data_IF_754282011823
#
_entry.id   IF_754282011823
#
_cell.length_a   1.000
_cell.length_b   1.000
_cell.length_c   1.000
_cell.angle_alpha   90.00
_cell.angle_beta   90.00
_cell.angle_gamma   90.00
#
_symmetry.space_group_name_H-M   'P 1'
#
loop_
_entity.id
_entity.type
_entity.pdbx_description
1 polymer ?
#
# COMPACT_ATOMS: atom_id res chain seq x y z
N UNK A 1 -24.60 20.94 -12.36
CA UNK A 1 -26.11 21.72 -12.58
C UNK A 1 -26.96 19.56 -11.98
N UNK A 2 -26.44 19.05 -12.18
CA UNK A 2 -27.00 17.20 -11.90
C UNK A 2 -26.82 16.80 -11.14
N UNK A 3 -25.70 17.55 -10.03
CA UNK A 3 -25.98 16.66 -8.42
C UNK A 3 -25.72 18.23 -7.58
N UNK A 4 -26.66 18.90 -7.79
CA UNK A 4 -26.64 20.46 -7.16
C UNK A 4 -27.81 19.92 -5.63
N UNK A 5 -28.25 19.17 -5.90
CA UNK A 5 -29.29 18.66 -4.69
C UNK A 5 -28.99 17.27 -3.57
N UNK A 6 -27.95 16.53 -4.40
CA UNK A 6 -27.45 15.80 -3.84
C UNK A 6 -25.75 16.62 -3.00
N UNK A 7 -25.21 17.29 -3.56
CA UNK A 7 -24.40 17.80 -2.95
C UNK A 7 -24.85 19.24 -1.77
N UNK A 8 -26.15 19.76 -2.25
CA UNK A 8 -26.59 20.45 -0.89
C UNK A 8 -27.05 19.75 0.35
N UNK A 9 -27.72 18.30 0.22
CA UNK A 9 -28.04 17.68 0.87
C UNK A 9 -27.00 16.99 1.78
N UNK A 10 -25.20 16.78 1.28
CA UNK A 10 -24.44 16.21 1.99
C UNK A 10 -24.06 17.88 2.90
N UNK A 11 -23.79 19.10 2.49
CA UNK A 11 -23.47 20.09 2.91
C UNK A 11 -24.66 20.18 3.97
N UNK A 12 -25.99 19.88 4.06
CA UNK A 12 -26.95 20.16 5.00
C UNK A 12 -26.22 19.22 6.36
N UNK A 13 -25.54 17.81 5.79
CA UNK A 13 -25.13 16.72 7.37
C UNK A 13 -23.76 17.05 7.45
N UNK A 14 -23.15 18.30 7.22
CA UNK A 14 -21.55 18.63 7.30
C UNK A 14 -21.22 18.21 8.84
N UNK A 15 -22.41 18.73 9.40
CA UNK A 15 -22.11 18.47 11.28
C UNK A 15 -22.02 17.01 11.96
N UNK A 16 -23.00 16.23 11.17
CA UNK A 16 -23.42 14.91 11.52
C UNK A 16 -21.91 14.10 10.84
N UNK A 17 -21.87 14.25 9.59
CA UNK A 17 -20.53 13.61 9.06
C UNK A 17 -19.71 13.79 10.15
N UNK A 18 -18.95 14.84 10.34
CA UNK A 18 -17.36 15.41 11.18
C UNK A 18 -17.76 14.62 12.43
N UNK A 19 -18.96 14.29 12.94
CA UNK A 19 -19.59 13.80 14.05
C UNK A 19 -19.09 12.08 13.95
N UNK A 20 -19.60 11.81 12.83
CA UNK A 20 -19.73 10.25 12.60
C UNK A 20 -17.74 9.68 12.52
N UNK A 21 -17.52 10.40 11.90
CA UNK A 21 -15.90 10.87 11.80
C UNK A 21 -14.79 10.44 13.14
N UNK A 22 -15.27 11.60 13.86
CA UNK A 22 -14.80 11.24 15.87
C UNK A 22 -15.26 10.34 16.40
N UNK A 23 -16.52 9.88 16.29
CA UNK A 23 -16.72 8.71 16.43
C UNK A 23 -16.05 7.13 16.15
N UNK A 24 -15.30 7.22 15.07
CA UNK A 24 -14.25 6.35 14.08
C UNK A 24 -13.29 6.04 14.64
N UNK A 25 -12.88 7.90 14.39
CA UNK A 25 -11.34 8.50 14.58
C UNK A 25 -10.94 7.58 16.09
N UNK A 26 -11.72 8.03 17.35
CA UNK A 26 -12.11 8.06 18.21
C UNK A 26 -11.42 6.08 18.75
N UNK A 27 -11.57 5.35 18.21
CA UNK A 27 -11.35 3.82 18.21
C UNK A 27 -10.14 3.88 17.86
N UNK A 28 -8.83 2.99 19.06
CA UNK A 28 -7.60 3.16 18.47
C UNK A 28 -7.96 1.15 17.76
N UNK A 29 -7.78 1.30 16.24
CA UNK A 29 -7.96 0.07 15.26
C UNK A 29 -6.89 -0.44 14.99
N UNK A 30 -5.33 0.05 15.49
CA UNK A 30 -4.29 -1.08 15.45
C UNK A 30 -4.68 -2.48 15.04
N UNK A 31 -4.10 -3.28 14.46
CA UNK A 31 -4.50 -5.06 14.48
C UNK A 31 -3.35 -5.10 15.51
N UNK A 32 -4.01 -6.07 16.25
CA UNK A 32 -3.23 -7.16 17.74
C UNK A 32 -3.29 -8.19 17.57
N UNK A 33 -3.09 -8.64 18.48
CA UNK A 33 -3.49 -10.68 18.80
C UNK A 33 -4.56 -10.70 18.73
N UNK A 34 -4.87 -12.05 18.03
CA UNK A 34 -6.10 -12.16 17.50
C UNK A 34 -6.93 -12.61 18.63
N UNK A 35 -8.03 -12.42 19.14
CA UNK A 35 -9.07 -13.00 20.29
C UNK A 35 -9.86 -13.76 19.45
N UNK A 36 -10.75 -14.63 20.33
CA UNK A 36 -11.64 -15.39 20.45
C UNK A 36 -13.15 -14.95 18.71
N UNK A 37 -12.82 -13.65 19.30
CA UNK A 37 -13.88 -13.10 18.15
C UNK A 37 -13.71 -11.54 17.70
N UNK A 38 -12.39 -10.98 18.11
CA UNK A 38 -11.86 -10.27 17.02
C UNK A 38 -10.50 -10.73 16.81
N UNK A 39 -10.47 -11.36 15.09
CA UNK A 39 -9.49 -12.25 14.61
C UNK A 39 -8.28 -10.74 14.05
N UNK A 40 -8.59 -9.78 13.86
CA UNK A 40 -7.61 -8.57 13.75
C UNK A 40 -7.64 -8.05 15.38
N UNK A 41 -7.63 -8.52 16.23
CA UNK A 41 -7.46 -7.55 17.80
C UNK A 41 -9.14 -6.73 18.32
N UNK A 42 -9.07 -6.33 19.35
CA UNK A 42 -9.86 -5.38 19.78
C UNK A 42 -10.45 -4.13 19.08
N UNK A 43 -9.75 -3.78 18.86
CA UNK A 43 -9.70 -2.28 18.10
C UNK A 43 -9.79 -2.40 16.85
N UNK A 44 -9.93 -3.05 15.80
CA UNK A 44 -10.12 -3.27 14.42
C UNK A 44 -12.04 -3.80 14.80
N UNK A 45 -12.23 -4.96 15.36
CA UNK A 45 -13.67 -4.87 15.77
C UNK A 45 -14.52 -4.16 16.39
N UNK A 46 -13.79 -3.22 17.31
CA UNK A 46 -14.49 -2.22 17.93
C UNK A 46 -15.15 -0.93 16.61
N UNK A 47 -13.51 -1.00 15.80
CA UNK A 47 -13.99 -0.04 14.78
C UNK A 47 -15.39 -0.28 13.69
N UNK A 48 -14.79 -1.66 13.54
CA UNK A 48 -16.27 -2.39 12.31
C UNK A 48 -17.70 -2.06 13.00
N UNK A 49 -17.90 -2.90 13.98
CA UNK A 49 -18.84 -2.24 14.96
C UNK A 49 -20.06 -0.91 15.03
N UNK A 50 -18.69 -0.50 15.37
CA UNK A 50 -18.93 1.46 15.18
C UNK A 50 -19.64 1.95 13.97
N UNK A 51 -19.01 1.47 12.77
CA UNK A 51 -19.42 1.49 11.45
C UNK A 51 -20.70 0.65 11.14
N UNK A 52 -21.06 -0.07 11.46
CA UNK A 52 -22.04 -1.04 11.45
C UNK A 52 -23.03 -0.04 12.36
N UNK A 53 -23.01 0.32 13.39
CA UNK A 53 -23.73 0.98 14.54
C UNK A 53 -24.08 2.31 14.41
N UNK A 54 -23.51 2.99 13.00
CA UNK A 54 -23.47 4.37 12.46
C UNK A 54 -24.68 4.40 11.30
N UNK A 55 -24.20 3.12 10.22
CA UNK A 55 -24.83 2.76 9.16
C UNK A 55 -26.46 2.36 9.50
N UNK A 56 -26.91 1.58 10.76
CA UNK A 56 -28.00 1.57 10.89
C UNK A 56 -28.74 2.50 11.97
N UNK A 57 -28.17 3.34 12.11
CA UNK A 57 -28.55 4.86 12.60
C UNK A 57 -29.39 5.39 11.75
N UNK A 58 -28.40 5.75 10.65
CA UNK A 58 -29.03 6.10 9.45
C UNK A 58 -30.04 5.24 8.32
N UNK A 59 -30.41 4.57 8.85
CA UNK A 59 -31.47 3.60 8.36
C UNK A 59 -31.25 2.99 7.48
N UNK A 60 -30.09 2.44 7.31
CA UNK A 60 -29.30 1.75 5.75
C UNK A 60 -29.49 0.42 6.39
N UNK A 61 -29.72 -0.53 5.51
CA UNK A 61 -29.26 -2.02 5.30
C UNK A 61 -27.63 -2.78 5.93
N UNK A 62 -27.05 -2.84 7.04
CA UNK A 62 -26.06 -3.11 7.58
C UNK A 62 -25.87 -4.63 7.93
N UNK A 63 -24.45 -4.87 7.76
CA UNK A 63 -24.20 -6.64 7.69
C UNK A 63 -22.72 -6.49 8.75
N UNK A 64 -22.70 -7.39 9.29
CA UNK A 64 -20.73 -7.51 10.01
C UNK A 64 -21.00 -9.27 9.59
N UNK A 65 -19.97 -9.13 9.15
CA UNK A 65 -19.14 -10.56 8.59
C UNK A 65 -17.62 -11.26 9.59
N UNK A 66 -18.51 -11.93 10.60
CA UNK A 66 -17.42 -12.46 11.42
C UNK A 66 -16.39 -11.60 12.19
N UNK A 67 -16.76 -10.19 12.67
CA UNK A 67 -15.74 -9.53 13.08
C UNK A 67 -14.66 -9.25 11.90
N UNK A 68 -14.41 -9.29 10.70
CA UNK A 68 -13.00 -9.15 9.43
C UNK A 68 -13.61 -7.86 8.56
N UNK A 69 -14.93 -7.84 8.49
CA UNK A 69 -15.44 -7.19 7.00
C UNK A 69 -17.01 -6.78 7.27
N UNK A 70 -17.51 -5.92 6.89
CA UNK A 70 -18.68 -5.52 7.01
C UNK A 70 -18.99 -4.55 5.88
N UNK A 71 -20.52 -4.16 5.72
CA UNK A 71 -21.25 -3.52 4.94
C UNK A 71 -22.57 -3.03 5.03
N UNK A 72 -22.64 -1.59 4.49
CA UNK A 72 -24.18 -1.14 4.65
C UNK A 72 -24.19 -0.83 2.97
N UNK A 73 -25.71 -1.31 2.56
CA UNK A 73 -26.63 -1.34 1.38
C UNK A 73 -27.99 -0.38 1.21
N UNK A 74 -28.09 0.35 -0.05
CA UNK A 74 -29.28 1.21 -0.01
C UNK A 74 -29.36 -0.12 -1.65
N UNK A 75 -31.20 0.41 -2.16
CA UNK A 75 -31.70 -0.04 -3.14
C UNK A 75 -32.02 -2.07 -3.34
N UNK A 76 -32.49 -1.92 -4.61
CA UNK A 76 -32.89 -3.79 -5.29
C UNK A 76 -32.01 -3.67 -6.19
N UNK A 77 -32.20 -5.31 -6.72
CA UNK A 77 -32.01 -5.04 -7.93
C UNK A 77 -30.83 -6.62 -7.77
N UNK A 78 -30.42 -7.22 -8.95
CA UNK A 78 -29.79 -8.14 -9.06
C UNK A 78 -28.04 -7.92 -9.05
N UNK A 79 -27.53 -6.39 -9.47
CA UNK A 79 -26.44 -6.55 -9.60
C UNK A 79 -26.09 -5.35 -8.49
N UNK A 80 -25.15 -5.31 -7.90
CA UNK A 80 -24.24 -4.39 -6.88
C UNK A 80 -22.75 -3.59 -7.31
N UNK A 81 -23.12 -2.15 -7.07
CA UNK A 81 -21.91 -1.73 -6.96
C UNK A 81 -21.20 -1.14 -5.81
N UNK A 82 -20.00 -0.99 -5.39
CA UNK A 82 -19.16 -0.53 -4.08
C UNK A 82 -18.44 0.38 -3.85
N UNK A 83 -18.93 1.23 -2.72
CA UNK A 83 -17.27 1.74 -2.47
C UNK A 83 -16.69 0.96 -1.28
N UNK A 84 -15.32 0.72 -1.52
CA UNK A 84 -14.56 -0.55 -0.55
C UNK A 84 -13.81 0.50 0.45
N UNK A 85 -13.62 0.63 1.58
CA UNK A 85 -12.80 1.26 2.62
C UNK A 85 -12.41 0.34 3.34
N UNK A 86 -11.63 1.19 4.47
CA UNK A 86 -11.00 0.30 5.41
C UNK A 86 -11.56 1.01 6.88
N UNK A 87 -10.79 0.61 8.13
CA UNK A 87 -10.99 1.07 9.11
C UNK A 87 -9.98 0.36 10.41
N UNK A 88 -9.28 0.12 10.03
CA UNK A 88 -7.91 -0.73 11.27
C UNK A 88 -7.11 0.74 10.18
N UNK A 89 -5.67 0.84 11.04
CA UNK A 89 -4.95 2.16 11.10
C UNK A 89 -3.84 1.56 11.55
N UNK A 90 -2.40 1.97 11.14
CA UNK A 90 -1.29 1.62 11.22
C UNK A 90 -1.12 2.09 12.80
N UNK A 91 0.13 1.91 13.35
CA UNK A 91 0.51 2.58 14.33
C UNK A 91 0.49 3.87 14.97
N UNK A 92 0.29 4.21 16.10
CA UNK A 92 0.70 6.31 15.85
C UNK A 92 1.26 6.85 15.42
N UNK A 93 2.81 6.16 16.21
CA UNK A 93 4.26 7.07 16.25
C UNK A 93 3.89 7.69 17.64
N UNK A 94 5.19 8.39 17.11
CA UNK A 94 5.48 9.59 18.17
C UNK A 94 5.60 11.02 17.46
N UNK A 95 5.63 12.13 18.24
CA UNK A 95 5.64 13.13 17.50
C UNK A 95 4.41 14.14 16.90
N UNK A 96 2.96 14.01 17.62
CA UNK A 96 1.72 14.32 17.14
C UNK A 96 2.03 15.41 18.07
N UNK A 97 1.40 16.56 17.74
CA UNK A 97 0.82 18.24 18.07
C UNK A 97 0.00 18.41 18.71
N UNK A 98 -1.26 17.32 18.09
CA UNK A 98 -2.78 17.33 18.24
C UNK A 98 -3.03 15.47 19.17
N UNK A 99 -4.00 15.25 19.64
CA UNK A 99 -4.32 14.28 20.25
C UNK A 99 -4.51 13.26 18.73
N UNK A 100 -3.90 12.58 18.50
CA UNK A 100 -4.35 11.31 17.17
C UNK A 100 -5.35 10.60 17.31
N UNK A 101 -6.37 10.79 18.22
CA UNK A 101 -7.81 9.95 18.43
C UNK A 101 -8.71 11.06 18.79
N UNK A 102 -8.49 12.13 18.75
CA UNK A 102 -9.44 13.55 18.65
C UNK A 102 -10.06 13.63 17.89
N UNK A 103 -9.72 13.53 16.22
CA UNK A 103 -10.09 14.06 15.32
C UNK A 103 -10.21 15.60 15.18
N UNK A 104 -9.64 16.58 16.04
CA UNK A 104 -9.77 17.99 16.56
C UNK A 104 -9.57 18.89 15.39
N UNK A 105 -10.40 19.60 15.39
CA UNK A 105 -10.15 20.54 13.66
C UNK A 105 -9.71 22.03 14.49
N UNK A 106 -8.39 22.56 13.46
CA UNK A 106 -7.66 23.57 13.85
C UNK A 106 -8.39 24.74 12.38
N UNK A 107 -7.90 25.79 12.32
CA UNK A 107 -7.86 26.09 11.42
C UNK A 107 -8.68 25.83 9.52
N UNK A 108 -9.91 25.15 10.01
CA UNK A 108 -10.38 24.30 9.14
C UNK A 108 -9.71 22.36 8.54
N UNK A 109 -8.95 22.66 9.13
CA UNK A 109 -8.02 21.21 9.06
C UNK A 109 -8.05 20.20 10.14
N UNK A 110 -8.51 18.80 10.31
CA UNK A 110 -9.21 17.98 10.54
C UNK A 110 -7.34 16.98 10.85
N UNK A 111 -6.71 17.22 12.31
CA UNK A 111 -5.94 15.83 12.66
C UNK A 111 -6.77 14.53 13.44
N UNK A 112 -5.88 13.62 12.79
CA UNK A 112 -6.24 12.30 13.52
C UNK A 112 -5.84 11.29 12.87
N UNK A 113 -5.39 10.28 13.26
CA UNK A 113 -5.64 9.05 12.83
C UNK A 113 -6.24 8.07 11.98
N UNK A 114 -6.26 8.00 10.60
CA UNK A 114 -6.96 7.53 9.92
C UNK A 114 -8.49 8.72 9.21
N UNK A 115 -7.95 10.51 9.39
CA UNK A 115 -9.16 10.96 8.96
C UNK A 115 -9.14 11.33 7.93
N UNK A 116 -7.66 10.65 7.38
CA UNK A 116 -7.34 10.71 5.58
C UNK A 116 -7.29 9.18 4.88
N UNK A 117 -7.04 8.23 5.99
CA UNK A 117 -6.56 6.84 5.45
C UNK A 117 -7.11 6.24 6.92
N UNK A 118 -8.28 5.41 6.28
CA UNK A 118 -9.14 5.50 5.33
C UNK A 118 -10.41 6.02 6.04
N UNK A 119 -10.70 6.27 7.79
CA UNK A 119 -12.00 6.23 8.18
C UNK A 119 -12.77 6.88 7.81
N UNK A 120 -11.82 8.34 7.50
CA UNK A 120 -12.59 9.99 7.13
C UNK A 120 -13.46 9.59 5.92
N UNK A 121 -13.18 9.04 4.97
CA UNK A 121 -13.55 8.67 3.44
C UNK A 121 -14.25 7.96 3.60
N UNK A 122 -14.26 6.58 4.43
CA UNK A 122 -15.26 5.57 4.39
C UNK A 122 -16.27 5.42 5.35
N UNK A 123 -16.48 6.13 6.48
CA UNK A 123 -17.76 6.81 7.07
C UNK A 123 -18.34 8.05 6.32
N UNK A 124 -17.30 8.92 5.76
CA UNK A 124 -18.14 9.87 4.94
C UNK A 124 -18.84 9.02 3.72
N UNK A 125 -18.44 8.44 2.94
CA UNK A 125 -19.21 7.30 2.18
C UNK A 125 -20.61 6.81 2.87
N UNK A 126 -20.60 6.63 4.07
CA UNK A 126 -21.82 6.24 4.22
C UNK A 126 -22.91 7.35 4.43
N UNK A 127 -22.50 8.62 4.40
CA UNK A 127 -23.52 9.70 4.30
C UNK A 127 -23.49 9.92 2.83
N UNK A 128 -22.68 9.64 1.97
CA UNK A 128 -23.16 9.73 0.53
C UNK A 128 -24.26 8.62 0.19
N UNK A 129 -24.26 7.26 0.99
CA UNK A 129 -25.52 6.66 0.56
C UNK A 129 -26.72 7.17 1.41
N UNK A 130 -26.92 7.42 2.24
CA UNK A 130 -27.43 8.57 3.50
C UNK A 130 -28.37 9.44 2.63
N UNK A 131 -27.27 10.31 1.76
CA UNK A 131 -27.97 11.36 0.61
C UNK A 131 -28.75 10.88 -0.29
N UNK A 132 -28.35 9.93 -1.05
CA UNK A 132 -28.86 9.18 -2.38
C UNK A 132 -30.30 8.66 -2.01
N UNK A 133 -30.12 8.01 -0.35
CA UNK A 133 -31.45 7.88 -0.29
C UNK A 133 -32.35 8.57 0.58
N UNK A 134 -32.30 9.71 1.39
CA UNK A 134 -32.69 10.11 2.00
C UNK A 134 -33.52 11.46 0.27
N UNK A 135 -32.96 11.34 -0.82
CA UNK A 135 -33.58 12.70 -1.76
C UNK A 135 -34.25 11.52 -2.61
N UNK A 136 -34.36 10.14 -2.53
CA UNK A 136 -34.88 8.79 -3.79
C UNK A 136 -34.72 8.95 -4.77
N UNK A 137 -33.19 9.23 -5.02
CA UNK A 137 -32.55 9.22 -6.34
C UNK A 137 -32.52 8.01 -6.57
N UNK A 138 -33.33 7.43 -8.05
CA UNK A 138 -33.33 5.99 -8.46
C UNK A 138 -32.07 5.39 -8.92
N UNK A 139 -31.58 4.30 -9.23
CA UNK A 139 -30.83 3.19 -9.65
C UNK A 139 -31.36 2.64 -9.82
N UNK A 140 -30.25 1.72 -10.37
CA UNK A 140 -30.95 0.60 -11.14
C UNK A 140 -30.18 -0.54 -11.19
N UNK A 141 -28.85 -0.40 -9.68
CA UNK A 141 -27.98 -1.33 -9.07
C UNK A 141 -28.26 -1.33 -7.55
N UNK A 142 -28.20 -2.33 -6.71
CA UNK A 142 -28.11 -2.03 -5.26
C UNK A 142 -26.69 -1.47 -5.41
N UNK A 143 -26.25 -0.52 -3.88
CA UNK A 143 -25.29 0.75 -3.96
C UNK A 143 -24.61 -0.06 -2.33
N UNK A 144 -23.22 -0.76 -2.48
CA UNK A 144 -22.88 -1.22 -1.15
C UNK A 144 -21.72 -0.35 -0.64
N UNK A 145 -21.40 0.17 0.83
CA UNK A 145 -20.40 0.86 1.33
C UNK A 145 -19.81 -0.78 1.99
N UNK A 146 -18.73 -0.81 1.84
CA UNK A 146 -17.82 -1.76 2.38
C UNK A 146 -16.62 -1.87 3.18
N UNK A 147 -16.47 -1.91 4.05
CA UNK A 147 -15.51 -1.83 5.39
C UNK A 147 -14.97 -2.68 5.86
N UNK A 148 -13.31 -2.36 5.22
CA UNK A 148 -12.64 -4.03 5.86
C UNK A 148 -11.89 -3.67 7.19
N UNK A 149 -11.39 -4.78 8.14
CA UNK A 149 -10.51 -4.33 9.09
C UNK A 149 -9.33 -4.82 9.21
N UNK A 150 -8.67 -4.90 7.95
CA UNK A 150 -7.47 -5.53 7.69
C UNK A 150 -6.83 -4.90 6.77
N UNK A 151 -6.89 -3.65 6.29
CA UNK A 151 -5.84 -3.57 4.95
C UNK A 151 -4.69 -2.88 5.34
N UNK A 152 -4.04 -2.63 6.19
CA UNK A 152 -3.17 -2.40 6.47
C UNK A 152 -1.77 -3.41 6.42
N UNK A 153 -2.30 -4.56 7.01
CA UNK A 153 -1.80 -5.73 7.15
C UNK A 153 -1.87 -6.97 6.56
N UNK A 154 -2.83 -6.96 5.29
CA UNK A 154 -2.27 -7.36 4.40
C UNK A 154 -4.05 -7.85 3.69
N UNK A 155 -4.97 -7.51 3.81
CA UNK A 155 -5.97 -7.48 3.04
C UNK A 155 -7.08 -8.87 3.46
N UNK A 156 -6.51 -9.50 4.45
CA UNK A 156 -7.21 -10.72 4.51
C UNK A 156 -9.05 -10.88 5.00
N UNK A 157 -9.55 -9.74 5.20
CA UNK A 157 -10.78 -9.65 5.43
C UNK A 157 -11.74 -9.59 3.97
N UNK A 158 -11.24 -9.19 2.89
CA UNK A 158 -11.59 -9.38 1.45
C UNK A 158 -11.75 -10.49 1.06
N UNK A 159 -10.66 -11.17 1.30
CA UNK A 159 -10.55 -12.59 0.77
C UNK A 159 -11.54 -13.19 1.83
N UNK A 160 -11.83 -13.39 3.13
CA UNK A 160 -12.79 -13.51 4.03
C UNK A 160 -13.97 -13.26 3.61
N UNK A 161 -14.35 -12.48 2.73
CA UNK A 161 -15.56 -11.95 2.52
C UNK A 161 -16.15 -12.45 1.32
N UNK A 162 -15.23 -12.65 0.48
CA UNK A 162 -15.37 -13.74 -0.78
C UNK A 162 -16.00 -15.37 -0.57
N UNK A 163 -14.93 -15.97 0.70
CA UNK A 163 -14.86 -16.86 0.82
C UNK A 163 -16.72 -17.31 1.45
N UNK A 164 -17.11 -15.73 1.97
CA UNK A 164 -18.23 -16.69 3.12
C UNK A 164 -19.06 -16.20 1.72
N UNK A 165 -19.11 -16.53 0.71
CA UNK A 165 -20.03 -16.29 -0.27
C UNK A 165 -21.10 -14.81 -0.47
N UNK A 166 -19.90 -13.86 0.05
CA UNK A 166 -20.81 -12.69 -0.36
C UNK A 166 -20.77 -12.12 -1.86
N UNK A 167 -21.50 -11.37 -2.53
CA UNK A 167 -21.29 -10.76 -3.50
C UNK A 167 -20.28 -9.97 -3.98
N UNK A 168 -20.25 -10.45 -5.47
CA UNK A 168 -18.74 -9.67 -5.64
C UNK A 168 -19.40 -8.32 -6.55
N UNK A 169 -18.80 -6.78 -6.43
CA UNK A 169 -19.52 -5.38 -7.23
C UNK A 169 -19.01 -5.29 -8.69
N UNK A 170 -19.86 -5.38 -9.16
CA UNK A 170 -19.71 -5.33 -11.08
C UNK A 170 -18.78 -4.04 -11.38
N UNK A 171 -18.45 -3.25 -10.39
CA UNK A 171 -17.90 -2.09 -10.49
C UNK A 171 -18.02 -1.51 -9.43
N UNK A 172 -16.60 -0.27 -8.82
CA UNK A 172 -16.72 0.32 -7.76
C UNK A 172 -15.31 0.96 -8.02
N UNK A 173 -15.06 1.43 -5.96
CA UNK A 173 -13.94 2.02 -6.47
C UNK A 173 -13.46 2.14 -4.61
N UNK A 174 -12.41 2.45 -4.04
CA UNK A 174 -11.63 2.74 -3.06
C UNK A 174 -11.55 3.78 -3.17
N UNK A 175 -11.51 5.00 -1.80
CA UNK A 175 -11.33 6.21 -1.45
C UNK A 175 -10.20 6.18 -0.70
N UNK A 176 -9.19 5.60 -0.54
CA UNK A 176 -8.09 5.43 -0.16
C UNK A 176 -6.80 5.99 -1.00
N UNK A 177 -6.77 6.74 -1.70
CA UNK A 177 -5.93 7.24 -2.45
C UNK A 177 -5.59 8.44 -3.16
N UNK A 178 -5.04 8.77 -4.20
CA UNK A 178 -5.22 10.01 -4.73
C UNK A 178 -6.30 9.97 -5.71
N UNK A 179 -7.23 11.46 -5.67
CA UNK A 179 -7.79 11.46 -7.30
C UNK A 179 -6.45 12.35 -8.41
N UNK A 180 -7.06 12.31 -9.56
CA UNK A 180 -8.34 11.90 -10.11
C UNK A 180 -8.52 10.50 -10.09
N UNK A 181 -7.88 9.33 -10.72
CA UNK A 181 -8.46 8.43 -10.58
C UNK A 181 -7.23 7.49 -11.08
N UNK A 182 -6.84 6.49 -9.78
CA UNK A 182 -5.70 5.94 -10.28
C UNK A 182 -5.86 4.77 -10.86
N UNK A 183 -5.70 4.60 -12.22
CA UNK A 183 -6.74 2.98 -12.72
C UNK A 183 -4.93 1.66 -12.90
N UNK A 184 -3.98 2.31 -12.70
CA UNK A 184 -3.11 0.91 -12.89
C UNK A 184 -2.09 1.26 -11.30
N UNK A 185 -2.29 0.01 -11.06
CA UNK A 185 -1.31 -0.50 -9.83
C UNK A 185 -0.34 -1.91 -9.90
N UNK A 186 0.98 -1.43 -10.11
CA UNK A 186 2.07 -2.13 -10.28
C UNK A 186 1.80 -3.95 -9.76
N UNK A 187 1.93 -4.72 -10.35
CA UNK A 187 2.47 -6.05 -9.71
C UNK A 187 3.18 -5.90 -8.48
N UNK A 188 3.00 -6.40 -7.78
CA UNK A 188 4.61 -6.83 -6.26
C UNK A 188 4.72 -8.33 -6.46
N UNK A 189 6.10 -8.54 -6.22
CA UNK A 189 7.01 -9.77 -5.60
C UNK A 189 7.59 -9.41 -4.32
N UNK A 190 7.76 -10.17 -3.80
CA UNK A 190 8.86 -10.60 -2.51
C UNK A 190 9.46 -11.89 -2.47
N UNK A 191 10.53 -11.90 -2.20
CA UNK A 191 11.53 -13.15 -2.20
C UNK A 191 12.60 -13.21 -1.37
N UNK A 192 12.55 -14.28 -0.94
CA UNK A 192 13.81 -14.30 0.68
C UNK A 192 14.88 -15.45 -0.08
N UNK A 193 15.94 -14.48 -1.11
CA UNK A 193 17.10 -15.13 -1.71
C UNK A 193 18.23 -15.57 -0.19
N UNK A 194 18.97 -16.54 -0.72
CA UNK A 194 19.70 -17.59 0.60
C UNK A 194 21.31 -17.78 -0.22
N UNK A 195 22.00 -17.47 0.25
CA UNK A 195 23.30 -18.19 -0.04
C UNK A 195 23.82 -18.98 1.37
N UNK A 196 24.24 -20.07 1.16
CA UNK A 196 25.24 -20.74 1.84
C UNK A 196 26.55 -20.78 1.65
N UNK A 197 27.42 -20.30 2.78
CA UNK A 197 28.49 -19.76 2.88
C UNK A 197 29.64 -20.89 3.35
N UNK A 198 30.73 -21.64 2.88
CA UNK A 198 31.90 -22.43 3.78
C UNK A 198 32.94 -21.10 4.12
N UNK A 199 33.05 -20.88 5.10
CA UNK A 199 33.70 -20.41 5.91
C UNK A 199 35.12 -20.73 6.13
N UNK A 200 35.69 -22.01 5.42
CA UNK A 200 36.98 -22.32 5.54
C UNK A 200 37.91 -21.72 4.21
N UNK A 201 37.96 -20.69 3.60
CA UNK A 201 38.32 -19.70 3.02
C UNK A 201 39.17 -18.83 3.12
N UNK A 202 39.87 -18.14 2.51
CA UNK A 202 40.87 -16.65 2.60
C UNK A 202 39.70 -15.27 3.83
N UNK A 203 38.65 -16.03 4.40
CA UNK A 203 37.84 -14.80 4.78
C UNK A 203 37.23 -15.70 6.08
N UNK A 204 36.81 -15.55 6.95
CA UNK A 204 35.57 -15.58 8.02
C UNK A 204 34.71 -14.15 8.28
N UNK A 205 33.56 -14.34 7.57
CA UNK A 205 32.45 -13.47 7.84
C UNK A 205 31.77 -13.85 9.05
N UNK A 206 31.87 -12.88 10.16
CA UNK A 206 31.29 -12.54 11.56
C UNK A 206 29.62 -12.16 11.20
N UNK A 207 29.61 -11.08 10.80
CA UNK A 207 28.33 -10.42 10.69
C UNK A 207 27.97 -9.85 9.73
N UNK A 208 27.06 -9.62 8.89
CA UNK A 208 26.31 -8.92 7.92
C UNK A 208 24.79 -8.62 7.85
N UNK A 209 24.48 -7.62 8.22
CA UNK A 209 23.02 -7.34 9.09
C UNK A 209 22.77 -6.24 8.86
N UNK A 210 21.42 -5.85 7.83
CA UNK A 210 20.82 -4.60 7.19
C UNK A 210 19.70 -4.22 6.90
N UNK A 211 18.78 -3.31 7.10
CA UNK A 211 17.36 -3.45 7.07
C UNK A 211 16.64 -3.87 8.06
N UNK A 212 15.39 -3.03 8.26
CA UNK A 212 14.19 -3.73 8.98
C UNK A 212 13.16 -4.22 8.29
N UNK A 213 12.52 -3.93 7.21
CA UNK A 213 11.97 -4.13 6.51
C UNK A 213 12.08 -4.41 4.73
N UNK A 214 11.25 -4.88 3.93
CA UNK A 214 11.47 -5.45 2.87
C UNK A 214 10.86 -4.42 1.46
N UNK A 215 10.34 -3.38 2.12
CA UNK A 215 9.76 -2.54 1.24
C UNK A 215 10.91 -1.07 1.02
N UNK A 216 11.54 -1.16 2.02
CA UNK A 216 12.47 0.13 2.23
C UNK A 216 13.95 -0.15 1.78
N UNK A 217 14.71 0.72 0.57
CA UNK A 217 16.08 1.05 0.75
C UNK A 217 16.40 0.49 2.04
N UNK A 218 17.58 -0.14 1.80
CA UNK A 218 18.30 -0.36 3.39
C UNK A 218 19.36 0.63 3.29
N UNK A 219 19.10 1.69 4.65
CA UNK A 219 19.98 2.82 5.06
C UNK A 219 21.51 2.04 5.83
N UNK A 220 21.74 1.28 6.40
CA UNK A 220 22.36 1.19 7.21
C UNK A 220 22.61 -0.33 7.03
N UNK A 221 24.05 -0.80 7.40
CA UNK A 221 24.56 -2.26 6.96
C UNK A 221 25.53 -2.42 8.05
N UNK A 222 25.77 -3.47 8.78
CA UNK A 222 26.58 -3.42 10.16
C UNK A 222 26.91 -4.71 9.24
N UNK A 223 28.89 -4.91 8.90
CA UNK A 223 29.72 -5.81 8.49
C UNK A 223 30.79 -5.77 9.18
N UNK A 224 31.07 -7.48 9.91
CA UNK A 224 32.35 -7.97 10.76
C UNK A 224 33.19 -9.24 9.41
N UNK A 225 34.31 -9.35 9.21
CA UNK A 225 35.05 -10.07 8.83
C UNK A 225 36.03 -9.87 9.24
N UNK A 226 36.80 -11.15 9.46
CA UNK A 226 38.21 -12.03 9.59
C UNK A 226 38.96 -12.30 8.12
N UNK A 227 40.07 -11.48 8.13
CA UNK A 227 40.44 -12.04 6.82
C UNK A 227 42.17 -11.13 6.59
N UNK A 228 43.07 -11.60 5.90
CA UNK A 228 44.13 -11.88 5.15
C UNK A 228 44.20 -10.59 4.29
N UNK A 229 43.08 -10.52 3.51
CA UNK A 229 42.85 -10.04 2.13
C UNK A 229 43.48 -8.32 2.52
N UNK A 230 43.53 -7.69 1.88
CA UNK A 230 43.11 -6.17 1.53
C UNK A 230 42.09 -5.59 1.27
N UNK A 231 41.15 -4.96 2.02
CA UNK A 231 40.00 -4.60 1.83
C UNK A 231 39.76 -3.18 1.50
N UNK A 232 39.30 -2.55 0.53
CA UNK A 232 38.97 -0.68 0.44
C UNK A 232 37.52 -0.72 0.63
N UNK A 233 37.16 0.17 1.53
CA UNK A 233 35.84 0.39 2.30
C UNK A 233 35.67 1.48 2.29
N UNK A 234 34.95 2.51 1.89
CA UNK A 234 34.97 3.68 1.78
C UNK A 234 36.10 5.18 1.55
N UNK A 235 37.06 4.20 0.91
CA UNK A 235 38.15 4.74 0.47
C UNK A 235 39.40 4.74 1.56
N UNK A 236 39.40 4.06 2.66
CA UNK A 236 40.23 3.17 3.52
C UNK A 236 40.48 1.54 3.49
N UNK A 237 41.44 1.43 4.06
CA UNK A 237 42.00 0.03 3.26
C UNK A 237 42.25 -0.70 5.34
N UNK A 238 41.67 -1.80 5.20
CA UNK A 238 41.34 -2.57 6.22
C UNK A 238 42.16 -4.11 5.67
N UNK A 239 42.34 -4.67 7.07
CA UNK A 239 42.82 -5.82 6.59
C UNK A 239 43.06 -6.79 8.16
N UNK A 240 42.74 -7.64 8.25
CA UNK A 240 42.57 -8.69 9.91
C UNK A 240 40.82 -8.44 9.84
N UNK A 241 40.92 -8.43 11.00
CA UNK A 241 39.26 -8.08 11.90
C UNK A 241 38.56 -6.22 11.47
N UNK A 242 38.05 -6.51 10.18
CA UNK A 242 37.60 -5.55 9.89
C UNK A 242 35.84 -5.26 10.28
N UNK A 243 35.65 -4.51 11.14
CA UNK A 243 34.44 -4.24 11.44
C UNK A 243 33.83 -2.81 11.06
N UNK A 244 32.67 -2.19 10.34
CA UNK A 244 32.52 -1.38 9.78
C UNK A 244 30.96 -1.11 9.62
N UNK A 245 30.39 0.28 10.07
CA UNK A 245 28.45 0.40 8.70
C UNK A 245 28.96 1.00 8.16
N UNK A 246 27.55 0.44 7.19
CA UNK A 246 28.30 1.40 5.71
C UNK A 246 26.82 2.18 5.70
N UNK A 247 26.76 3.15 6.05
CA UNK A 247 25.65 4.16 5.46
C UNK A 247 24.73 4.39 4.22
N UNK A 248 23.71 4.23 3.88
CA UNK A 248 22.95 4.93 2.92
C UNK A 248 22.00 6.06 2.89
N UNK A 249 20.60 5.84 2.45
CA UNK A 249 19.56 6.60 2.34
C UNK A 249 18.52 5.82 2.29
N UNK A 250 17.58 5.64 3.02
CA UNK A 250 16.06 5.56 3.11
C UNK A 250 15.73 6.04 1.71
N UNK A 251 14.67 5.24 1.24
CA UNK A 251 13.60 5.73 0.15
C UNK A 251 12.57 4.65 0.48
N UNK A 252 11.21 4.87 -0.11
CA UNK A 252 10.35 3.50 -0.28
C UNK A 252 11.34 2.99 -1.73
N UNK A 253 9.99 1.46 -1.95
CA UNK A 253 10.68 0.44 -2.85
C UNK A 253 9.64 0.83 -4.08
N UNK A 254 8.85 1.64 -3.82
CA UNK A 254 8.36 2.19 -5.48
C UNK A 254 9.47 3.23 -6.19
N UNK A 255 10.24 4.08 -5.37
CA UNK A 255 10.88 5.10 -6.01
C UNK A 255 12.46 4.69 -5.42
N UNK A 256 12.74 3.71 -5.72
CA UNK A 256 14.65 2.91 -5.12
C UNK A 256 15.53 3.69 -5.21
N UNK A 257 15.14 4.61 -6.69
CA UNK A 257 16.24 5.39 -7.24
C UNK A 257 16.57 7.18 -5.87
N UNK A 258 15.57 7.25 -5.03
CA UNK A 258 15.65 8.02 -4.55
C UNK A 258 16.54 7.81 -3.40
N UNK A 259 16.99 6.49 -2.86
CA UNK A 259 17.52 6.12 -1.67
C UNK A 259 18.62 5.79 -2.36
N UNK A 260 19.94 5.22 -1.34
CA UNK A 260 20.68 4.63 -1.39
C UNK A 260 21.13 3.04 -0.72
N UNK A 261 21.44 2.17 -1.38
CA UNK A 261 21.43 1.01 -0.69
C UNK A 261 22.77 0.61 0.06
N UNK A 262 22.71 0.69 1.42
CA UNK A 262 23.97 0.26 2.23
C UNK A 262 24.64 -1.17 1.65
N UNK A 263 23.80 -2.00 1.14
CA UNK A 263 24.42 -3.09 0.68
C UNK A 263 25.06 -2.85 -0.47
N UNK A 264 24.48 -2.70 -1.64
CA UNK A 264 24.92 -2.34 -2.75
C UNK A 264 26.17 -1.46 -2.86
N UNK A 265 26.63 -0.64 -1.66
CA UNK A 265 27.29 0.34 -1.40
C UNK A 265 28.94 -0.71 -0.61
N UNK A 266 28.57 -1.74 -0.20
CA UNK A 266 29.43 -2.26 0.45
C UNK A 266 29.87 -3.39 -0.58
N UNK A 267 29.05 -4.15 -1.71
CA UNK A 267 29.52 -5.05 -2.73
C UNK A 267 30.18 -4.17 -3.25
N UNK A 268 29.88 -2.84 -3.76
CA UNK A 268 30.76 -1.88 -4.87
C UNK A 268 32.29 -1.86 -4.22
N UNK A 269 32.39 -1.62 -2.65
CA UNK A 269 33.65 -1.12 -2.35
C UNK A 269 34.29 -2.79 -2.51
N UNK A 270 34.27 -3.54 -1.98
CA UNK A 270 34.47 -5.01 -2.13
C UNK A 270 34.70 -5.66 -3.43
N UNK A 271 34.20 -4.57 -4.61
CA UNK A 271 34.50 -5.63 -6.35
C UNK A 271 35.47 -5.97 -6.23
N UNK A 272 36.94 -5.17 -6.01
CA UNK A 272 37.79 -5.96 -6.77
C UNK A 272 38.79 -6.56 -5.51
N UNK A 273 37.83 -7.20 -4.39
CA UNK A 273 38.80 -7.85 -3.06
C UNK A 273 39.06 -9.28 -3.98
N UNK A 274 39.91 -10.12 -3.31
CA UNK A 274 40.45 -11.37 -3.60
C UNK A 274 39.85 -12.25 -3.32
N UNK A 275 38.40 -12.31 -2.90
CA UNK A 275 37.72 -13.26 -1.85
C UNK A 275 37.85 -14.28 -2.53
N UNK A 276 37.71 -15.64 -2.32
CA UNK A 276 37.20 -17.05 -3.00
C UNK A 276 36.13 -17.67 -2.90
N UNK A 277 35.25 -18.33 -3.25
CA UNK A 277 34.12 -19.39 -2.88
C UNK A 277 32.86 -18.91 -2.69
N UNK A 278 32.14 -18.83 -1.83
CA UNK A 278 30.84 -18.18 -1.72
C UNK A 278 29.91 -16.98 -1.82
N UNK A 279 31.41 -16.24 -0.78
CA UNK A 279 31.24 -14.86 -0.88
C UNK A 279 31.71 -14.25 -1.92
N UNK A 280 32.35 -14.78 -2.61
CA UNK A 280 32.99 -14.39 -4.37
C UNK A 280 31.30 -13.98 -5.05
N UNK A 281 30.99 -15.73 -5.06
CA UNK A 281 29.78 -15.71 -5.53
C UNK A 281 28.69 -14.96 -5.31
N UNK A 282 28.63 -14.60 -3.86
CA UNK A 282 27.63 -13.37 -3.72
C UNK A 282 27.95 -12.24 -3.87
N UNK A 283 28.67 -11.55 -3.60
CA UNK A 283 29.57 -10.23 -3.82
C UNK A 283 29.43 -10.35 -5.47
N UNK A 284 29.78 -11.28 -6.23
CA UNK A 284 29.62 -11.24 -7.85
C UNK A 284 28.33 -11.23 -8.50
N UNK A 285 27.44 -12.16 -7.74
CA UNK A 285 25.87 -11.64 -8.02
C UNK A 285 25.22 -9.97 -7.48
N UNK A 286 25.40 -9.84 -6.44
CA UNK A 286 25.52 -8.14 -5.82
C UNK A 286 25.89 -7.18 -7.66
N UNK A 287 27.44 -7.18 -8.01
CA UNK A 287 28.14 -6.44 -8.46
C UNK A 287 27.69 -6.61 -10.10
N UNK A 288 27.35 -7.65 -10.69
CA UNK A 288 27.32 -8.20 -12.10
C UNK A 288 26.24 -8.30 -12.43
N UNK A 289 24.97 -8.36 -11.40
CA UNK A 289 23.65 -8.67 -11.74
C UNK A 289 22.71 -7.58 -11.18
N UNK A 290 23.12 -7.11 -9.96
CA UNK A 290 22.65 -6.04 -9.42
C UNK A 290 22.86 -4.66 -9.75
N UNK A 291 24.28 -4.38 -9.46
CA UNK A 291 25.20 -3.76 -10.12
C UNK A 291 24.44 -2.29 -9.82
N UNK A 292 24.11 -2.12 -8.76
CA UNK A 292 23.39 -0.26 -8.07
C UNK A 292 22.50 0.00 -8.89
N UNK A 293 21.58 -1.05 -9.65
CA UNK A 293 20.14 -0.28 -10.44
C UNK A 293 19.38 -0.88 -9.98
N UNK A 294 18.32 -0.25 -9.82
CA UNK A 294 17.05 -0.17 -9.34
C UNK A 294 15.95 -0.29 -10.37
N UNK A 295 16.01 -0.92 -11.61
CA UNK A 295 15.13 -1.01 -12.16
C UNK A 295 15.08 -2.52 -13.44
N UNK A 296 16.64 -2.95 -12.53
CA UNK A 296 16.66 -4.89 -13.08
C UNK A 296 17.16 -5.30 -14.42
N UNK A 297 17.84 -3.89 -15.11
CA UNK A 297 18.78 -4.01 -16.32
C UNK A 297 19.44 -4.82 -16.78
N UNK A 298 20.15 -4.55 -15.74
CA UNK A 298 21.85 -5.73 -16.07
C UNK A 298 20.98 -7.63 -15.38
N UNK A 299 20.71 -7.23 -14.55
CA UNK A 299 19.93 -8.43 -14.37
C UNK A 299 18.90 -8.91 -15.37
N UNK A 300 18.64 -8.25 -16.44
CA UNK A 300 17.95 -8.84 -17.77
C UNK A 300 16.33 -9.35 -17.29
N UNK A 301 16.03 -7.86 -16.60
CA UNK A 301 14.30 -8.46 -16.39
C UNK A 301 13.65 -7.18 -16.07
N UNK A 302 14.58 -6.31 -17.00
CA UNK A 302 13.63 -4.73 -16.85
C UNK A 302 12.43 -4.66 -17.96
N UNK A 303 11.23 -3.77 -17.66
CA UNK A 303 10.74 -4.04 -18.26
C UNK A 303 9.63 -2.64 -17.89
N UNK A 304 9.02 -2.06 -18.76
CA UNK A 304 8.57 -0.91 -18.71
C UNK A 304 7.15 -0.81 -19.77
N UNK A 305 5.69 0.09 -19.01
CA UNK A 305 4.83 0.13 -20.36
C UNK A 305 4.46 1.62 -19.71
N UNK A 306 4.03 2.52 -20.61
CA UNK A 306 2.95 3.20 -20.49
C UNK A 306 1.86 4.01 -19.47
N UNK A 307 1.42 2.78 -19.03
CA UNK A 307 0.54 3.06 -18.16
C UNK A 307 0.36 3.29 -16.56
N UNK A 308 2.29 2.68 -16.24
CA UNK A 308 2.79 2.44 -14.87
C UNK A 308 4.43 2.90 -14.27
N UNK A 309 4.35 3.23 -15.82
CA UNK A 309 6.61 3.38 -16.11
C UNK A 309 7.53 2.27 -16.14
N UNK A 310 8.59 2.14 -15.69
CA UNK A 310 9.30 1.07 -15.21
C UNK A 310 8.91 0.10 -14.28
N UNK A 311 9.67 -1.26 -13.84
CA UNK A 311 10.13 -1.90 -13.16
C UNK A 311 11.04 -1.57 -11.84
N UNK A 312 10.59 -1.60 -10.77
CA UNK A 312 11.59 -1.30 -9.65
C UNK A 312 11.81 -2.18 -8.79
N UNK A 313 12.81 -2.64 -8.03
CA UNK A 313 13.98 -3.75 -7.53
C UNK A 313 14.62 -3.23 -6.43
N UNK A 314 14.38 -3.22 -5.16
CA UNK A 314 14.76 -2.89 -4.12
C UNK A 314 15.58 -4.18 -3.67
N UNK A 315 16.44 -4.40 -2.88
CA UNK A 315 16.64 -5.16 -1.67
C UNK A 315 16.96 -4.68 -0.32
N UNK A 316 15.48 -4.64 0.06
CA UNK A 316 14.93 -4.27 1.64
C UNK A 316 16.07 -4.47 3.14
N UNK A 317 16.20 -5.99 3.31
CA UNK A 317 16.56 -6.53 4.21
C UNK A 317 17.58 -7.51 3.98
N UNK A 318 19.10 -7.61 4.87
CA UNK A 318 20.03 -8.67 4.82
C UNK A 318 20.14 -9.56 5.73
N UNK A 319 20.77 -10.77 6.34
CA UNK A 319 21.32 -10.90 8.01
C UNK A 319 22.00 -12.27 6.94
N UNK A 320 23.19 -12.38 8.22
CA UNK A 320 24.01 -13.53 8.23
C UNK A 320 23.83 -13.92 9.44
N UNK A 321 23.04 -15.71 9.24
CA UNK A 321 23.01 -16.58 10.36
C UNK A 321 23.98 -17.32 11.12
N UNK A 322 25.16 -17.03 10.63
CA UNK A 322 26.48 -17.99 11.28
C UNK A 322 26.61 -19.11 9.87
N UNK A 323 25.88 -19.38 9.24
CA UNK A 323 26.01 -20.16 8.42
C UNK A 323 25.52 -19.48 6.39
N UNK A 324 24.96 -18.86 6.34
CA UNK A 324 23.74 -18.67 5.32
C UNK A 324 23.51 -17.12 4.95
N UNK A 325 23.94 -16.45 4.09
CA UNK A 325 23.29 -14.96 4.48
C UNK A 325 22.05 -15.37 3.70
N UNK A 326 21.17 -14.38 3.92
CA UNK A 326 19.86 -14.51 3.38
C UNK A 326 19.12 -13.18 3.12
N UNK A 327 18.93 -12.28 2.33
CA UNK A 327 18.12 -11.29 1.74
C UNK A 327 17.32 -11.43 0.93
N UNK A 328 16.24 -10.23 1.06
CA UNK A 328 15.16 -10.42 0.60
C UNK A 328 14.86 -8.98 -0.83
N UNK A 329 14.85 -9.24 -1.63
CA UNK A 329 14.29 -8.65 -2.90
C UNK A 329 12.92 -8.51 -2.60
N UNK A 330 12.26 -7.15 -3.05
CA UNK A 330 10.93 -6.51 -2.85
C UNK A 330 10.71 -5.77 -4.48
N UNK A 331 10.03 -6.35 -5.23
CA UNK A 331 9.53 -5.55 -6.89
C UNK A 331 8.56 -5.21 -7.08
N UNK A 332 8.01 -3.99 -8.18
CA UNK A 332 7.46 -3.60 -8.27
C UNK A 332 7.34 -3.86 -10.04
N UNK A 333 6.32 -4.19 -10.47
CA UNK A 333 6.29 -4.80 -12.04
C UNK A 333 5.29 -4.20 -12.43
N UNK A 334 5.34 -3.37 -14.23
CA UNK A 334 4.24 -2.96 -14.70
C UNK A 334 3.16 -3.83 -14.99
N UNK A 335 2.11 -2.82 -14.95
CA UNK A 335 1.03 -3.57 -14.84
C UNK A 335 0.58 -4.33 -16.23
N UNK A 336 1.39 -4.56 -17.27
CA UNK A 336 1.32 -5.29 -19.01
C UNK A 336 2.00 -6.39 -18.59
N UNK A 337 2.83 -6.43 -17.52
CA UNK A 337 4.09 -7.94 -17.09
C UNK A 337 3.46 -8.52 -16.07
N UNK A 338 3.81 -10.16 -16.32
CA UNK A 338 3.76 -10.87 -15.14
C UNK A 338 5.10 -10.63 -14.47
N UNK A 339 4.55 -10.57 -12.56
CA UNK A 339 5.43 -10.67 -11.56
C UNK A 339 6.06 -12.12 -11.70
N UNK A 340 5.11 -12.92 -12.04
CA UNK A 340 5.90 -14.99 -12.01
C UNK A 340 7.09 -14.60 -12.64
N UNK A 341 6.76 -13.74 -14.19
CA UNK A 341 7.85 -14.01 -15.02
C UNK A 341 9.19 -13.31 -14.91
N UNK A 342 9.43 -12.00 -14.32
CA UNK A 342 10.56 -11.34 -14.00
C UNK A 342 11.03 -11.96 -12.37
N UNK A 343 10.20 -12.76 -11.67
CA UNK A 343 10.51 -13.65 -10.74
C UNK A 343 11.23 -14.40 -11.11
N UNK A 344 11.44 -15.41 -11.65
CA UNK A 344 11.75 -16.16 -12.58
C UNK A 344 12.95 -16.38 -13.13
N UNK A 345 12.93 -14.52 -13.92
CA UNK A 345 14.46 -14.46 -14.31
C UNK A 345 15.12 -14.15 -13.36
N UNK A 346 15.13 -13.52 -12.00
CA UNK A 346 15.76 -13.01 -10.76
C UNK A 346 16.08 -14.76 -10.27
N UNK A 347 15.41 -15.46 -10.37
CA UNK A 347 15.71 -17.14 -9.49
C UNK A 347 16.80 -17.62 -10.71
N UNK A 348 16.31 -17.49 -12.09
CA UNK A 348 17.89 -18.32 -13.06
C UNK A 348 19.07 -17.43 -12.77
N UNK A 349 19.23 -16.06 -12.35
CA UNK A 349 20.46 -15.72 -12.45
C UNK A 349 21.10 -15.88 -11.04
N UNK A 350 20.27 -15.96 -10.08
CA UNK A 350 20.76 -15.87 -8.39
C UNK A 350 21.39 -17.78 -8.38
N UNK A 351 20.52 -18.42 -9.44
CA UNK A 351 21.22 -20.26 -8.95
C UNK A 351 22.57 -20.46 -10.29
N UNK A 352 23.29 -19.29 -10.47
CA UNK A 352 24.07 -19.95 -11.45
C UNK A 352 25.43 -19.07 -10.00
N UNK A 353 24.58 -18.54 -9.19
CA UNK A 353 26.11 -18.18 -8.29
C UNK A 353 25.63 -19.13 -7.08
N UNK A 354 24.48 -19.92 -7.14
CA UNK A 354 24.78 -20.98 -5.64
C UNK A 354 23.32 -20.03 -4.88
N UNK A 355 22.87 -19.19 -5.74
CA UNK A 355 21.49 -18.37 -4.74
C UNK A 355 20.38 -19.26 -4.72
N UNK A 356 19.97 -19.82 -3.71
CA UNK A 356 18.49 -20.12 -3.59
C UNK A 356 17.00 -19.30 -3.05
N UNK A 357 16.27 -19.28 -3.88
CA UNK A 357 14.74 -18.48 -4.02
C UNK A 357 14.11 -19.64 -2.89
N UNK A 358 13.99 -19.07 -1.39
CA UNK A 358 13.28 -19.61 -0.67
C UNK A 358 11.48 -19.69 -0.60
N UNK A 359 11.19 -18.38 -0.24
CA UNK A 359 10.11 -18.13 -0.36
C UNK A 359 9.83 -16.67 -1.12
N UNK A 360 7.90 -16.95 -1.39
CA UNK A 360 7.79 -15.67 -2.81
C UNK A 360 6.30 -15.61 -1.91
N UNK A 361 6.01 -14.25 -2.01
CA UNK A 361 4.66 -13.66 -2.24
C UNK A 361 4.36 -12.80 -3.54
N UNK A 362 3.42 -13.08 -3.93
CA UNK A 362 2.83 -12.22 -5.11
C UNK A 362 1.57 -11.46 -5.32
N UNK A 363 1.59 -10.14 -5.49
CA UNK A 363 0.20 -9.60 -5.75
C UNK A 363 0.33 -8.87 -7.34
N UNK A 364 -0.73 -9.32 -7.62
CA UNK A 364 -1.18 -9.39 -9.19
C UNK A 364 -1.35 -7.66 -9.23
N UNK A 365 -1.10 -7.10 -10.57
CA UNK A 365 -1.39 -6.06 -10.71
C UNK A 365 -2.67 -5.66 -11.20
N UNK A 366 -3.61 -4.55 -10.85
CA UNK A 366 -4.43 -4.04 -11.29
C UNK A 366 -4.15 -2.97 -12.50
N UNK A 367 -5.55 -2.74 -13.68
CA UNK A 367 -5.21 -2.49 -14.58
C UNK A 367 -6.32 -2.05 -15.11
N UNK A 368 -7.51 -1.24 -15.00
CA UNK A 368 -8.40 -0.75 -16.07
C UNK A 368 -8.20 0.07 -16.88
N UNK A 369 -8.71 -0.17 -18.32
CA UNK A 369 -8.52 0.16 -19.56
C UNK A 369 -9.23 1.92 -19.33
N UNK A 370 -8.44 2.89 -20.17
CA UNK A 370 -9.05 4.04 -19.99
C UNK A 370 -10.38 4.37 -20.47
N UNK A 371 -10.88 3.14 -21.89
CA UNK A 371 -12.16 2.93 -22.52
C UNK A 371 -12.84 2.89 -22.20
N UNK A 372 -12.77 2.00 -20.38
CA UNK A 372 -13.57 1.05 -19.66
C UNK A 372 -14.95 2.43 -19.54
N UNK A 373 -16.13 1.85 -19.39
CA UNK A 373 -17.39 2.53 -18.65
C UNK A 373 -16.65 2.75 -17.43
N UNK A 374 -16.40 1.81 -16.24
CA UNK A 374 -16.37 2.28 -15.21
C UNK A 374 -15.35 3.91 -14.98
N UNK A 375 -13.85 3.93 -15.93
CA UNK A 375 -13.40 5.22 -16.16
C UNK A 375 -14.15 6.32 -16.70
N UNK A 376 -14.98 6.31 -17.89
CA UNK A 376 -15.43 7.21 -18.46
C UNK A 376 -16.45 7.71 -17.37
N UNK A 377 -17.59 7.05 -16.63
CA UNK A 377 -18.71 7.28 -15.57
C UNK A 377 -17.43 8.29 -14.64
N UNK A 378 -16.60 7.61 -13.93
CA UNK A 378 -15.74 8.60 -12.88
C UNK A 378 -14.97 9.48 -13.33
N UNK A 379 -14.30 9.62 -14.89
CA UNK A 379 -13.52 10.74 -15.17
C UNK A 379 -15.21 11.84 -15.17
N UNK A 380 -15.83 11.65 -15.78
CA UNK A 380 -17.35 12.47 -15.82
C UNK A 380 -17.67 12.95 -14.50
N UNK A 381 -17.75 12.52 -13.68
CA UNK A 381 -18.20 12.78 -12.27
C UNK A 381 -17.15 13.77 -11.81
N UNK A 382 -15.77 13.13 -11.90
CA UNK A 382 -14.58 14.14 -11.91
C UNK A 382 -14.72 15.81 -11.73
N UNK A 383 -14.54 15.32 -13.42
CA UNK A 383 -15.03 16.99 -14.17
C UNK A 383 -16.04 17.67 -14.05
N UNK A 384 -17.27 17.30 -13.72
CA UNK A 384 -18.29 17.57 -13.37
C UNK A 384 -18.50 18.46 -11.64
N UNK A 385 -17.85 17.37 -10.85
CA UNK A 385 -17.89 18.19 -9.88
C UNK A 385 -16.39 19.21 -9.39
N UNK A 386 -15.79 19.31 -10.05
CA UNK A 386 -14.28 19.71 -10.04
C UNK A 386 -13.92 21.25 -11.32
N UNK A 387 -14.27 20.48 -12.08
CA UNK A 387 -14.08 21.94 -12.98
C UNK A 387 -13.04 21.26 -14.08
N UNK A 388 -12.32 20.56 -13.27
CA UNK A 388 -10.56 20.16 -13.71
C UNK A 388 -10.76 18.87 -14.75
N UNK A 389 -10.19 18.78 -15.98
CA UNK A 389 -9.85 17.47 -16.42
C UNK A 389 -9.01 16.27 -15.75
N UNK A 390 -9.67 15.06 -15.85
CA UNK A 390 -9.00 13.80 -15.54
C UNK A 390 -8.18 13.60 -16.41
N UNK A 391 -7.26 13.06 -15.34
CA UNK A 391 -5.79 12.43 -16.01
C UNK A 391 -6.18 11.15 -14.67
N UNK A 392 -5.53 9.64 -15.88
CA UNK A 392 -5.06 8.92 -15.17
C UNK A 392 -3.87 8.28 -14.57
N UNK A 393 -3.49 8.19 -13.30
CA UNK A 393 -2.30 7.86 -12.43
C UNK A 393 -1.89 6.62 -12.02
N UNK A 394 -0.68 5.55 -12.59
CA UNK A 394 -0.31 4.74 -12.53
C UNK A 394 0.80 4.94 -11.55
N UNK A 395 0.83 3.77 -10.14
CA UNK A 395 1.17 3.63 -9.06
C UNK A 395 2.21 2.36 -8.70
N UNK A 396 2.88 2.59 -8.05
CA UNK A 396 4.32 1.39 -7.76
C UNK A 396 3.50 0.97 -6.23
N UNK A 397 2.11 1.28 -5.66
CA UNK A 397 1.76 0.87 -4.17
C UNK A 397 0.56 0.23 -4.79
N UNK A 398 -0.18 -0.31 -3.69
CA UNK A 398 -1.38 -1.36 -4.21
C UNK A 398 -2.58 -0.38 -2.74
N UNK A 399 -3.68 -0.87 -3.42
CA UNK A 399 -4.77 -0.62 -2.44
C UNK A 399 -5.38 -1.47 -2.28
N UNK A 400 -6.70 -1.36 -1.81
CA UNK A 400 -7.95 -2.54 -2.03
C UNK A 400 -8.53 -2.65 -3.39
N UNK A 401 -8.49 -1.34 -4.39
CA UNK A 401 -8.66 -1.62 -5.34
C UNK A 401 -8.28 -3.25 -6.14
N UNK A 402 -7.50 -3.57 -5.61
CA UNK A 402 -7.16 -4.99 -6.17
C UNK A 402 -8.17 -5.74 -6.05
N UNK A 403 -8.44 -5.79 -4.65
CA UNK A 403 -9.76 -7.04 -4.43
C UNK A 403 -10.92 -7.49 -4.80
N UNK A 404 -11.61 -6.73 -5.93
CA UNK A 404 -12.13 -6.86 -6.76
C UNK A 404 -11.86 -6.50 -8.55
N UNK A 405 -12.36 -7.29 -9.34
CA UNK A 405 -12.53 -6.92 -10.89
C UNK A 405 -13.34 -5.37 -11.11
N UNK A 406 -12.73 -4.73 -11.95
CA UNK A 406 -13.48 -3.46 -12.40
C UNK A 406 -13.17 -2.06 -10.69
N UNK A 407 -12.60 -1.91 -10.43
CA UNK A 407 -12.41 -1.51 -9.45
C UNK A 407 -11.03 -0.53 -9.53
N UNK A 408 -10.94 0.79 -9.14
CA UNK A 408 -10.22 1.58 -9.14
C UNK A 408 -9.75 2.10 -7.81
N UNK A 409 -8.89 3.21 -7.47
CA UNK A 409 -8.84 4.13 -6.59
C UNK A 409 -8.98 5.25 -6.68
N UNK A 410 -10.06 6.18 -5.84
CA UNK A 410 -10.63 7.87 -6.49
C UNK A 410 -10.83 8.23 -4.94
N UNK A 411 -9.58 8.91 -4.48
CA UNK A 411 -9.87 10.32 -3.95
C UNK A 411 -9.02 9.43 -2.44
N UNK A 412 -9.44 10.24 -1.44
CA UNK A 412 -10.04 11.05 -0.87
C UNK A 412 -8.70 12.36 -1.62
N UNK A 413 -7.52 12.67 -2.03
CA UNK A 413 -6.46 13.55 -1.46
C UNK A 413 -6.88 14.09 -3.29
N UNK A 414 -6.63 15.38 -2.95
CA UNK A 414 -6.47 16.46 -4.60
C UNK A 414 -5.23 16.64 -5.11
N UNK A 415 -5.38 16.80 -6.14
CA UNK A 415 -3.43 16.97 -6.29
C UNK A 415 -3.01 18.12 -5.74
N UNK A 416 -1.86 17.90 -5.34
CA UNK A 416 -0.99 19.08 -4.34
C UNK A 416 -1.22 18.83 -2.75
N UNK A 417 -2.16 17.79 -2.46
CA UNK A 417 -2.43 17.88 -1.10
C UNK A 417 -1.28 16.88 -0.62
N UNK A 418 -0.99 17.62 0.58
CA UNK A 418 -0.22 16.14 1.89
C UNK A 418 -1.25 16.18 3.06
N UNK A 419 -1.13 14.75 3.25
CA UNK A 419 -1.82 14.41 3.85
C UNK A 419 -1.55 14.10 5.38
N UNK A 420 0.50 14.06 5.09
CA UNK A 420 0.97 13.08 6.76
C UNK A 420 0.77 11.56 6.50
N UNK A 421 0.05 10.94 5.63
CA UNK A 421 -0.24 9.21 5.42
C UNK A 421 0.63 8.53 6.38
N UNK A 422 0.19 7.95 7.47
CA UNK A 422 0.96 6.74 8.14
C UNK A 422 2.19 8.17 8.91
N UNK A 423 2.05 8.98 8.95
CA UNK A 423 3.23 10.08 10.06
C UNK A 423 2.41 10.63 10.92
N UNK A 424 3.18 10.90 12.19
CA UNK A 424 2.51 11.79 13.06
C UNK A 424 1.92 13.21 11.97
N UNK A 425 0.44 13.38 12.82
CA UNK A 425 0.32 14.47 12.81
C UNK A 425 -0.35 14.34 10.97
N UNK A 426 -1.02 13.13 11.04
CA UNK A 426 -1.81 12.58 9.68
C UNK A 426 -3.46 13.67 9.53
N UNK A 427 -3.80 14.30 8.54
CA UNK A 427 -4.53 15.53 8.66
C UNK A 427 -5.13 15.67 7.38
N UNK A 428 -6.45 16.13 7.26
CA UNK A 428 -7.15 16.92 5.71
C UNK A 428 -8.14 17.67 6.16
N UNK A 429 -7.82 18.32 4.88
CA UNK A 429 -8.79 20.08 5.17
C UNK A 429 -10.55 19.52 5.44
N UNK A 430 -11.20 20.01 5.84
CA UNK A 430 -12.50 19.65 6.23
C UNK A 430 -13.13 20.18 4.88
N UNK A 431 -12.83 21.10 4.12
CA UNK A 431 -13.38 21.59 2.77
C UNK A 431 -13.14 20.38 1.31
N UNK A 432 -11.94 19.77 1.38
CA UNK A 432 -11.00 18.83 0.56
C UNK A 432 -11.96 17.28 1.26
N UNK A 433 -12.53 17.06 2.62
CA UNK A 433 -13.34 15.98 3.05
C UNK A 433 -14.77 15.92 2.28
N UNK A 434 -15.16 16.80 2.49
CA UNK A 434 -16.40 17.31 2.04
C UNK A 434 -16.39 17.24 0.56
N UNK A 435 -16.02 17.72 -0.29
CA UNK A 435 -15.82 17.84 -1.83
C UNK A 435 -15.32 16.41 -1.93
N UNK A 436 -14.50 15.24 -1.36
CA UNK A 436 -14.33 13.96 -2.21
C UNK A 436 -15.75 12.84 -1.96
N UNK A 437 -16.49 13.78 -1.02
CA UNK A 437 -17.88 13.20 -0.24
C UNK A 437 -18.64 13.19 -1.42
N UNK A 438 -18.99 14.21 -1.80
CA UNK A 438 -19.83 14.93 -2.85
C UNK A 438 -19.55 13.83 -4.41
N UNK A 439 -18.17 14.23 -4.46
CA UNK A 439 -17.43 13.29 -5.71
C UNK A 439 -18.18 11.52 -5.70
N UNK A 440 -17.86 11.32 -4.62
CA UNK A 440 -18.31 9.68 -4.18
C UNK A 440 -19.51 9.49 -4.44
N UNK A 441 -20.42 10.43 -3.90
CA UNK A 441 -22.14 10.22 -3.72
C UNK A 441 -22.53 9.87 -5.39
N UNK A 442 -22.05 11.47 -6.05
CA UNK A 442 -22.00 10.90 -7.33
C UNK A 442 -21.24 10.27 -8.25
N UNK A 443 -20.33 9.71 -7.98
CA UNK A 443 -19.55 8.31 -8.40
C UNK A 443 -20.54 7.13 -8.83
N UNK A 444 -20.62 6.54 -7.47
CA UNK A 444 -21.32 5.84 -7.08
C UNK A 444 -22.87 5.53 -7.27
N UNK A 445 -23.35 6.52 -7.73
CA UNK A 445 -25.06 7.01 -8.45
C UNK A 445 -25.01 6.86 -9.19
N UNK A 446 -24.14 7.72 -10.13
CA UNK A 446 -23.27 6.93 -11.86
C UNK A 446 -23.35 5.71 -12.31
N UNK A 447 -22.73 4.91 -11.13
CA UNK A 447 -21.96 3.44 -11.39
C UNK A 447 -23.40 2.96 -11.18
N UNK A 448 -24.24 3.27 -10.38
CA UNK A 448 -25.02 1.84 -10.21
C UNK A 448 -26.52 2.49 -11.43
N UNK A 449 -26.54 3.48 -12.29
CA UNK A 449 -27.13 3.54 -13.27
C UNK A 449 -26.54 2.94 -14.56
#
# INVERSE_FOLDING_TARGET
>A
MKYKELNQRIDDMKGEIIEGIRQSVSIYSVKSNPEPDAPFGKGPKDALENAIEQAEKLGLKAKNIDNRIGYAEIGEGDEMVAILGHLDVVPLGDGWSHDPLAAEIHDGIMYGRGVSDDKGPTIGSLYALKAIKDLGLEHGRRIRVIFGADEESGSSCVAHYIKSGEEIPVAGFTPDADFPIINAEKGMFSCVLRKKLDNNMNYRLKQLSGGTVKNVVMPNLKFEIETDLILNINGETHTGNVCCEIAGKSAHASTPEKGENALLKLADNLRNSSFEGDLKDFLDFMNNEINMETDGNTLGVFCEDSESGKLTLNIGVIDYDGESISFTVDSRVPVTFSPEDVMEGIRKKAEKYGITMESTNIVRPLFVPAESELIKKLSNVYEAQTGEKTSLIGIGGGTYAKSFPDMVAFGPSFPGEDHNIHQPNEHISVDSLMRGIKIFASAILELAN
#
